data_IF_458551546661
#
_entry.id   IF_458551546661
#
_cell.length_a   1.000
_cell.length_b   1.000
_cell.length_c   1.000
_cell.angle_alpha   90.00
_cell.angle_beta   90.00
_cell.angle_gamma   90.00
#
_symmetry.space_group_name_H-M   'P 1'
#
loop_
_entity.id
_entity.type
_entity.pdbx_description
1 polymer ?
#
# COMPACT_ATOMS: atom_id res chain seq x y z
N UNK A 1 1.45 24.89 -19.00
CA UNK A 1 2.10 24.49 -17.10
C UNK A 1 0.40 24.25 -17.06
N UNK A 2 0.40 23.16 -16.36
CA UNK A 2 0.84 22.25 -15.84
C UNK A 2 0.74 20.67 -16.47
N UNK A 3 1.61 19.91 -16.45
CA UNK A 3 1.54 18.75 -16.85
C UNK A 3 2.43 17.62 -15.58
N UNK A 4 1.68 17.83 -14.31
CA UNK A 4 1.73 17.16 -13.30
C UNK A 4 0.34 17.01 -12.42
N UNK A 5 -0.49 16.82 -12.58
CA UNK A 5 -1.73 15.55 -12.33
C UNK A 5 -1.77 14.77 -12.92
N UNK A 6 -0.97 13.45 -13.12
CA UNK A 6 -1.80 12.24 -13.07
C UNK A 6 -2.05 12.16 -11.95
N UNK A 7 -3.32 11.78 -11.64
CA UNK A 7 -3.67 10.82 -10.70
C UNK A 7 -2.79 9.54 -10.77
N UNK A 8 -1.85 9.69 -9.58
CA UNK A 8 -0.99 8.71 -9.10
C UNK A 8 -1.74 7.30 -8.97
N UNK A 9 -2.43 6.24 -10.43
CA UNK A 9 -3.80 5.29 -10.18
C UNK A 9 -2.50 3.91 -9.56
N UNK A 10 -0.96 4.34 -9.73
CA UNK A 10 0.18 2.89 -9.49
C UNK A 10 0.04 2.88 -7.59
N UNK A 11 0.37 1.85 -7.60
CA UNK A 11 0.62 2.18 -5.68
C UNK A 11 1.59 2.84 -5.44
N UNK A 12 1.96 3.24 -4.12
CA UNK A 12 2.72 4.15 -3.81
C UNK A 12 4.13 2.80 -3.68
N UNK A 13 4.85 3.96 -4.26
CA UNK A 13 6.38 3.44 -4.48
C UNK A 13 7.02 2.84 -3.55
N UNK A 14 6.58 3.09 -2.45
CA UNK A 14 7.49 2.28 -1.23
C UNK A 14 6.58 1.15 -0.85
N UNK A 15 5.29 0.89 -1.31
CA UNK A 15 4.77 -0.21 -1.02
C UNK A 15 4.97 -1.05 -1.45
N UNK A 16 5.17 -0.68 -3.24
CA UNK A 16 5.65 -1.28 -4.28
C UNK A 16 6.53 -2.42 -3.63
N UNK A 17 7.97 -1.74 -3.53
CA UNK A 17 9.36 -1.81 -2.91
C UNK A 17 8.83 -2.89 -1.93
N UNK A 18 8.39 -2.67 -0.37
CA UNK A 18 8.27 -3.68 0.16
C UNK A 18 7.75 -5.30 -0.34
N UNK A 19 6.63 -4.93 -1.03
CA UNK A 19 6.02 -6.22 -1.69
C UNK A 19 6.44 -7.16 -2.36
N UNK A 20 7.51 -6.53 -3.39
CA UNK A 20 8.51 -7.35 -3.91
C UNK A 20 9.73 -7.79 -3.23
N UNK A 21 9.98 -7.26 -2.02
CA UNK A 21 10.61 -7.74 -1.04
C UNK A 21 9.96 -9.42 -0.04
N UNK A 22 8.57 -9.43 -0.02
CA UNK A 22 7.84 -10.12 0.42
C UNK A 22 6.80 -10.87 -0.46
N UNK A 23 7.27 -12.16 -1.17
CA UNK A 23 6.80 -12.32 -2.13
C UNK A 23 5.36 -13.23 -1.39
N UNK A 24 4.79 -13.21 0.04
CA UNK A 24 3.81 -13.82 0.55
C UNK A 24 2.88 -12.97 0.94
N UNK A 25 3.58 -11.82 1.38
CA UNK A 25 2.23 -10.28 1.36
C UNK A 25 1.98 -9.86 -0.21
N UNK A 26 2.77 -9.78 -0.74
CA UNK A 26 2.34 -9.35 -2.30
C UNK A 26 1.37 -10.84 -3.21
N UNK A 27 1.94 -12.18 -2.66
CA UNK A 27 0.43 -12.81 -3.45
C UNK A 27 -0.41 -12.53 -2.60
N UNK A 28 -0.70 -12.15 -1.34
CA UNK A 28 -1.80 -12.51 -0.26
C UNK A 28 -2.83 -10.70 -0.79
N UNK A 29 -1.71 -9.48 -0.98
CA UNK A 29 -2.57 -8.27 -1.56
C UNK A 29 -2.88 -8.44 -2.50
N UNK A 30 -2.03 -9.39 -3.92
CA UNK A 30 -2.84 -9.63 -5.05
C UNK A 30 -4.15 -10.18 -4.90
N UNK A 31 -4.62 -10.82 -4.17
CA UNK A 31 -6.08 -11.37 -3.92
C UNK A 31 -6.80 -10.82 -3.33
N UNK A 32 -6.52 -9.95 -2.57
CA UNK A 32 -7.44 -9.34 -2.48
C UNK A 32 -8.85 -8.44 -3.28
N UNK A 33 -9.77 -8.11 -2.69
CA UNK A 33 -11.01 -7.28 -3.23
C UNK A 33 -9.92 -6.18 -3.86
N UNK A 34 -10.16 -5.61 -5.18
CA UNK A 34 -9.84 -4.39 -5.31
C UNK A 34 -10.01 -3.18 -4.46
N UNK A 35 -11.46 -3.34 -3.85
CA UNK A 35 -11.89 -1.84 -3.00
C UNK A 35 -11.32 -2.21 -1.52
N UNK A 36 -10.72 -3.39 -1.21
CA UNK A 36 -9.81 -3.76 -0.10
C UNK A 36 -8.37 -3.07 -0.08
N UNK A 37 -7.69 -3.51 -1.05
CA UNK A 37 -6.43 -2.65 -1.89
C UNK A 37 -6.36 -1.54 -2.07
N UNK A 38 -7.58 -0.81 -2.37
CA UNK A 38 -8.14 0.49 -2.82
C UNK A 38 -7.98 1.60 -1.28
N UNK A 39 -8.64 0.77 -0.16
CA UNK A 39 -8.47 0.86 1.06
C UNK A 39 -6.94 1.14 1.85
N UNK A 40 -6.27 0.42 1.78
CA UNK A 40 -5.06 0.07 2.14
C UNK A 40 -3.78 1.16 1.55
N UNK A 41 -4.69 1.04 0.18
CA UNK A 41 -3.63 2.38 -0.94
C UNK A 41 -3.80 3.81 0.12
N UNK A 42 -5.26 3.73 0.24
CA UNK A 42 -5.86 4.96 0.91
C UNK A 42 -5.02 5.69 2.42
N UNK A 43 -5.27 4.41 3.12
CA UNK A 43 -4.64 4.49 4.25
C UNK A 43 -3.56 5.20 4.33
N UNK A 44 -2.33 4.73 3.03
CA UNK A 44 -1.10 4.71 3.08
C UNK A 44 -1.05 6.63 2.65
N UNK A 45 -1.42 6.66 1.68
CA UNK A 45 -1.88 7.97 1.02
C UNK A 45 -2.30 9.45 2.17
N UNK A 46 -3.38 8.76 2.99
CA UNK A 46 -3.52 9.52 3.88
C UNK A 46 -2.54 10.18 5.03
N UNK A 47 -1.38 9.63 5.27
CA UNK A 47 -0.38 10.08 6.58
C UNK A 47 0.19 11.48 5.83
N UNK A 48 0.58 12.06 7.32
CA UNK A 48 0.62 13.44 7.12
C UNK A 48 1.81 14.15 6.48
N UNK A 49 2.69 12.78 6.76
CA UNK A 49 4.46 12.84 6.90
C UNK A 49 5.09 12.13 6.39
N UNK A 50 6.21 11.73 6.00
CA UNK A 50 7.23 10.82 5.20
C UNK A 50 6.76 9.88 6.35
N UNK A 51 7.23 10.12 7.41
CA UNK A 51 7.69 8.65 8.77
C UNK A 51 6.28 8.27 8.72
N UNK A 52 5.01 8.78 9.22
CA UNK A 52 3.88 8.33 8.94
C UNK A 52 3.38 7.48 7.30
N UNK A 53 3.93 7.80 6.32
CA UNK A 53 3.56 7.09 5.30
C UNK A 53 4.64 5.51 5.17
N UNK A 54 5.70 6.14 6.20
CA UNK A 54 6.54 4.67 5.78
C UNK A 54 5.66 3.87 7.17
N UNK A 55 5.63 4.32 8.29
CA UNK A 55 5.13 3.09 9.36
C UNK A 55 3.65 2.18 8.49
N UNK A 56 2.97 3.23 7.45
CA UNK A 56 1.27 2.94 6.98
C UNK A 56 2.28 1.58 6.37
N UNK A 57 3.16 2.06 5.67
CA UNK A 57 3.63 1.05 4.85
C UNK A 57 3.84 -0.31 5.43
N UNK A 58 4.87 0.09 6.33
CA UNK A 58 5.57 -1.50 7.16
C UNK A 58 4.12 -2.21 7.72
N UNK A 59 2.81 -1.37 8.06
CA UNK A 59 1.75 -2.05 8.86
C UNK A 59 0.95 -2.75 8.02
N UNK A 60 0.83 -2.14 6.74
CA UNK A 60 0.10 -3.08 5.35
C UNK A 60 0.58 -4.15 5.24
N UNK A 61 2.10 -4.20 5.12
CA UNK A 61 3.08 -5.32 4.44
C UNK A 61 2.95 -6.49 5.56
N UNK A 62 2.63 -6.26 6.69
CA UNK A 62 2.92 -6.91 8.34
C UNK A 62 1.69 -7.62 7.90
N UNK A 63 0.38 -7.17 7.75
CA UNK A 63 -1.02 -7.57 8.02
C UNK A 63 -1.10 -8.13 6.46
N UNK A 64 -0.40 -8.09 5.24
CA UNK A 64 -0.64 -9.16 4.53
C UNK A 64 0.15 -9.96 4.33
N UNK A 65 1.27 -9.98 5.27
CA UNK A 65 2.38 -11.25 5.63
C UNK A 65 1.45 -12.18 6.25
N UNK A 66 1.27 -11.34 7.87
CA UNK A 66 0.23 -12.59 8.40
C UNK A 66 -1.37 -12.63 8.20
N UNK A 67 -1.76 -12.64 7.00
CA UNK A 67 -2.93 -12.58 6.33
C UNK A 67 -4.02 -12.10 7.17
N UNK A 68 -3.83 -11.45 7.78
CA UNK A 68 -4.80 -10.62 8.60
C UNK A 68 -6.17 -10.08 7.91
N UNK A 69 -7.01 -9.43 8.50
CA UNK A 69 -8.11 -8.40 7.82
C UNK A 69 -8.13 -7.04 8.73
N UNK A 70 -7.96 -6.04 7.62
CA UNK A 70 -8.05 -4.76 7.93
C UNK A 70 -9.33 -4.44 8.40
N UNK A 71 -9.96 -4.45 9.78
CA UNK A 71 -11.31 -3.45 10.39
C UNK A 71 -11.02 -3.03 10.89
#
# INVERSE_FOLDING_TARGET
MNRFEEEDDGLPLGLTMQLAEDVDAMSYFATLPKVQQEHLIQYIKEASTGDEAKRRIDEVVEICHNRQSFY
#
